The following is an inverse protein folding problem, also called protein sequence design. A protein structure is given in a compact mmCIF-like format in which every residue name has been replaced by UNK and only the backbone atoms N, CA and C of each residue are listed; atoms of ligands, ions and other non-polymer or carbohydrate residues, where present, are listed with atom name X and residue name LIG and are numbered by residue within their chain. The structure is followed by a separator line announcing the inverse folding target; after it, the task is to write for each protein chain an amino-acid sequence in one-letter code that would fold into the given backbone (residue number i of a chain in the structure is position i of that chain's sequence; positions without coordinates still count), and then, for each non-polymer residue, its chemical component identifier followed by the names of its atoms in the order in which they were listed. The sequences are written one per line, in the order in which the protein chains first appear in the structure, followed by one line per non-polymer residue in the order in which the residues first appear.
data_IF_356398596287
#
_entry.id   IF_356398596287
#
_cell.length_a   1.000
_cell.length_b   1.000
_cell.length_c   1.000
_cell.angle_alpha   90.00
_cell.angle_beta   90.00
_cell.angle_gamma   90.00
#
_symmetry.space_group_name_H-M   'P 1'
#
loop_
_entity.id
_entity.type
_entity.pdbx_description
1 polymer ?
#
# COMPACT_ATOMS: atom_id res chain seq x y z
N UNK A 1 18.72 -20.89 0.75
CA UNK A 1 17.50 -20.69 0.20
C UNK A 1 17.50 -18.87 0.03
N UNK A 2 16.59 -18.34 -0.25
CA UNK A 2 16.62 -16.82 -0.19
C UNK A 2 15.43 -16.15 -0.38
N UNK A 3 14.69 -15.21 -0.06
CA UNK A 3 13.54 -14.84 0.05
C UNK A 3 13.18 -13.34 -0.47
N UNK A 4 12.78 -13.04 -1.48
CA UNK A 4 12.37 -11.83 -2.20
C UNK A 4 10.90 -11.32 -1.98
N UNK A 5 11.05 -10.19 -0.92
CA UNK A 5 9.90 -10.06 -1.04
C UNK A 5 9.32 -7.91 -2.30
N UNK A 6 8.07 -8.12 -3.24
CA UNK A 6 8.20 -7.13 -4.06
C UNK A 6 6.88 -6.14 -3.45
N UNK A 7 6.55 -4.93 -3.81
CA UNK A 7 5.30 -4.91 -3.35
C UNK A 7 4.67 -3.62 -4.54
N UNK A 8 3.38 -3.66 -4.95
CA UNK A 8 3.18 -2.76 -5.77
C UNK A 8 3.43 -0.84 -5.37
N UNK A 9 2.60 -1.57 -4.02
CA UNK A 9 2.69 0.06 -3.28
C UNK A 9 3.45 -0.12 -1.64
N UNK A 10 4.12 0.84 -1.39
CA UNK A 10 4.59 0.73 -0.13
C UNK A 10 4.26 2.37 0.68
N UNK A 11 3.54 1.63 1.77
CA UNK A 11 2.71 2.95 2.48
C UNK A 11 3.60 3.68 3.21
N UNK A 12 4.69 3.30 3.66
CA UNK A 12 5.86 4.26 4.42
C UNK A 12 5.47 4.29 6.06
N UNK A 13 4.52 2.59 6.09
CA UNK A 13 3.86 2.85 7.75
C UNK A 13 4.16 1.27 8.12
N UNK A 14 5.76 0.62 7.86
CA UNK A 14 6.47 -0.30 8.68
C UNK A 14 6.81 -0.26 9.87
N UNK A 15 5.52 -0.91 10.60
CA UNK A 15 6.04 -1.41 12.16
C UNK A 15 7.38 -2.22 12.69
N UNK A 16 7.14 -2.98 11.77
CA UNK A 16 8.51 -4.22 11.94
C UNK A 16 9.80 -3.51 11.44
N UNK A 17 10.79 -4.43 11.67
CA UNK A 17 12.06 -4.51 10.63
C UNK A 17 12.04 -4.98 8.99
N UNK A 18 11.25 -4.88 8.52
CA UNK A 18 11.13 -5.70 7.23
C UNK A 18 10.84 -4.59 6.07
N UNK A 19 11.56 -4.76 5.14
CA UNK A 19 11.29 -3.70 3.92
C UNK A 19 11.34 -4.48 2.35
N UNK A 20 10.48 -4.41 1.77
CA UNK A 20 10.27 -4.93 0.14
C UNK A 20 11.67 -4.82 0.17
N UNK A 21 12.13 -5.65 -0.85
CA UNK A 21 13.28 -5.56 -2.24
C UNK A 21 13.09 -4.74 -3.04
N UNK A 22 11.92 -4.67 -3.69
CA UNK A 22 11.33 -4.19 -4.71
C UNK A 22 9.90 -3.27 -4.77
N UNK A 23 9.88 -2.28 -4.94
CA UNK A 23 8.73 -1.45 -4.82
C UNK A 23 8.35 -0.55 -5.93
N UNK A 24 7.16 -0.94 -6.54
CA UNK A 24 6.58 0.20 -7.77
C UNK A 24 6.65 1.47 -7.42
N UNK A 25 6.07 1.88 -6.49
CA UNK A 25 5.43 3.23 -5.91
C UNK A 25 5.63 3.37 -4.29
N UNK A 26 6.09 4.45 -3.87
CA UNK A 26 6.29 5.19 -2.56
C UNK A 26 5.02 6.10 -2.13
N UNK A 27 4.25 5.91 -1.51
CA UNK A 27 3.51 6.67 -1.15
C UNK A 27 2.85 6.89 0.63
N UNK A 28 2.61 8.17 1.17
CA UNK A 28 2.54 8.08 2.64
C UNK A 28 0.78 8.27 2.46
N UNK A 29 0.28 7.81 3.46
CA UNK A 29 -0.91 8.03 3.67
C UNK A 29 -1.34 8.61 5.39
N UNK A 30 -2.39 9.35 5.33
CA UNK A 30 -2.52 9.57 7.07
C UNK A 30 -3.59 8.30 7.58
N UNK A 31 -2.87 8.63 9.23
CA UNK A 31 -3.95 7.03 9.88
C UNK A 31 -4.98 6.78 9.50
N UNK A 32 -5.99 7.72 9.25
CA UNK A 32 -7.53 6.92 8.33
C UNK A 32 -7.42 6.96 7.30
N UNK A 33 -7.05 7.28 6.54
CA UNK A 33 -6.52 6.88 4.51
C UNK A 33 -6.38 5.73 4.43
N UNK A 34 -6.63 4.98 3.26
CA UNK A 34 -6.30 3.85 2.77
C UNK A 34 -6.60 3.68 1.49
N UNK A 35 -5.72 2.97 1.12
CA UNK A 35 -5.88 2.78 -0.60
C UNK A 35 -6.46 1.51 -1.01
N UNK A 36 -7.57 1.36 -1.60
CA UNK A 36 -8.41 0.27 -2.40
C UNK A 36 -7.73 -0.07 -3.46
N UNK A 37 -7.14 -0.81 -3.99
CA UNK A 37 -6.97 -1.83 -5.36
C UNK A 37 -7.87 -2.42 -5.76
N UNK A 38 -8.58 -2.18 -7.01
CA UNK A 38 -9.44 -2.95 -7.79
C UNK A 38 -8.52 -3.47 -9.12
N UNK A 39 -9.01 -4.32 -9.97
CA UNK A 39 -8.18 -4.41 -11.06
C UNK A 39 -9.08 -6.38 -11.14
N UNK A 40 -8.43 -7.07 -12.26
CA UNK A 40 -6.87 -7.26 -12.93
C UNK A 40 -7.15 -6.13 -14.40
N UNK A 41 -8.17 -5.89 -14.67
CA UNK A 41 -8.40 -4.59 -15.73
C UNK A 41 -9.65 -4.02 -15.98
N UNK A 42 -9.73 -2.39 -15.88
CA UNK A 42 -8.35 -1.55 -15.43
C UNK A 42 -8.28 -1.70 -13.97
N UNK A 43 -6.93 -2.05 -14.02
CA UNK A 43 -6.03 -1.69 -12.56
C UNK A 43 -5.98 -0.57 -11.82
N UNK A 44 -6.87 0.05 -10.87
CA UNK A 44 -7.33 0.65 -10.19
C UNK A 44 -6.35 0.77 -8.78
N UNK A 45 -6.69 2.71 -8.38
CA UNK A 45 -6.17 2.79 -6.82
C UNK A 45 -6.99 4.10 -6.60
N UNK A 46 -7.98 3.87 -5.68
CA UNK A 46 -8.59 4.53 -4.70
C UNK A 46 -8.36 5.19 -3.45
N UNK A 47 -8.03 6.19 -2.62
CA UNK A 47 -8.04 6.54 -2.09
C UNK A 47 -9.30 6.61 -0.89
N UNK A 48 -9.32 6.13 0.08
CA UNK A 48 -10.39 5.90 1.10
C UNK A 48 -10.21 6.99 2.18
N UNK A 49 -10.43 7.44 2.92
CA UNK A 49 -11.10 8.19 4.18
C UNK A 49 -11.87 7.43 4.81
N UNK A 50 -11.25 7.00 5.84
CA UNK A 50 -12.65 6.40 6.88
C UNK A 50 -12.79 7.14 7.95
N UNK A 51 -12.68 8.45 7.75
CA UNK A 51 -13.17 9.55 8.72
C UNK A 51 -14.59 9.47 8.56
N UNK A 52 -15.20 9.83 7.37
CA UNK A 52 -16.85 9.79 7.32
C UNK A 52 -16.93 8.35 7.87
N UNK A 53 -16.72 6.94 7.96
CA UNK A 53 -17.84 6.10 8.64
C UNK A 53 -18.12 6.20 9.83
N UNK A 54 -19.35 7.32 9.84
CA UNK A 54 -20.52 7.15 10.91
C UNK A 54 -21.31 5.66 11.26
#
# INVERSE_FOLDING_TARGET
ASVTLVCLLDLDAGELPVRPNVVGATLALAPNERIKLSGPEPLALELQDLSTAL
#
